data_IF_328071061263
#
_entry.id   IF_328071061263
#
_cell.length_a   1.000
_cell.length_b   1.000
_cell.length_c   1.000
_cell.angle_alpha   90.00
_cell.angle_beta   90.00
_cell.angle_gamma   90.00
#
_symmetry.space_group_name_H-M   'P 1'
#
loop_
_entity.id
_entity.type
_entity.pdbx_description
1 polymer ?
#
# COMPACT_ATOMS: atom_id res chain seq x y z
N UNK A 1 21.19 -3.08 -63.19
CA UNK A 1 20.51 -3.89 -63.00
C UNK A 1 21.15 -4.49 -61.43
N UNK A 2 20.48 -3.88 -60.61
CA UNK A 2 20.95 -4.52 -58.98
C UNK A 2 20.59 -5.91 -59.13
N UNK A 3 21.56 -6.88 -58.58
CA UNK A 3 21.91 -8.08 -58.62
C UNK A 3 20.82 -8.63 -57.28
N UNK A 4 19.34 -8.79 -56.93
CA UNK A 4 19.18 -9.30 -55.66
C UNK A 4 19.42 -10.61 -55.57
N UNK A 5 20.49 -11.09 -54.31
CA UNK A 5 20.68 -12.14 -53.81
C UNK A 5 19.98 -13.29 -53.08
N UNK A 6 19.12 -13.97 -53.72
CA UNK A 6 18.71 -15.12 -53.11
C UNK A 6 19.59 -15.12 -51.55
N UNK A 7 18.46 -14.98 -50.00
CA UNK A 7 18.75 -15.43 -49.02
C UNK A 7 19.84 -13.63 -48.11
N UNK A 8 19.21 -12.85 -48.80
CA UNK A 8 19.96 -11.11 -48.37
C UNK A 8 18.50 -10.77 -47.75
N UNK A 9 18.27 -10.34 -46.56
CA UNK A 9 17.89 -9.93 -45.80
C UNK A 9 17.60 -8.25 -45.55
N UNK A 10 16.87 -7.87 -46.69
CA UNK A 10 16.88 -5.91 -46.72
C UNK A 10 16.88 -5.65 -44.81
N UNK A 11 17.56 -4.31 -44.63
CA UNK A 11 17.54 -4.17 -43.88
C UNK A 11 16.21 -3.32 -43.56
N UNK A 12 15.39 -2.82 -44.50
CA UNK A 12 14.03 -2.47 -44.67
C UNK A 12 13.04 -3.69 -43.92
N UNK A 13 13.09 -5.03 -44.23
CA UNK A 13 12.02 -5.62 -43.62
C UNK A 13 12.46 -6.13 -42.75
N UNK A 14 14.02 -5.51 -41.84
CA UNK A 14 13.76 -5.72 -40.07
C UNK A 14 13.42 -4.62 -39.43
N UNK A 15 12.99 -3.29 -40.32
CA UNK A 15 12.46 -2.45 -40.00
C UNK A 15 10.42 -2.16 -40.00
N UNK A 16 10.37 -3.15 -40.48
CA UNK A 16 8.44 -3.46 -40.96
C UNK A 16 8.31 -4.42 -39.79
N UNK A 17 8.63 -4.70 -38.76
CA UNK A 17 7.69 -5.30 -37.34
C UNK A 17 7.47 -3.95 -36.34
N UNK A 18 6.47 -3.32 -36.40
CA UNK A 18 5.58 -2.70 -36.11
C UNK A 18 5.98 -3.06 -34.65
N UNK A 19 6.21 -2.26 -33.68
CA UNK A 19 6.66 -2.65 -32.27
C UNK A 19 5.24 -3.12 -31.91
N UNK A 20 5.15 -4.31 -31.13
CA UNK A 20 4.28 -4.89 -30.89
C UNK A 20 3.95 -4.30 -29.29
N UNK A 21 2.96 -3.58 -29.29
CA UNK A 21 2.64 -2.59 -28.16
C UNK A 21 1.26 -3.43 -27.40
N UNK A 22 1.77 -3.52 -26.02
CA UNK A 22 0.86 -4.67 -24.96
C UNK A 22 -0.47 -3.43 -24.93
N UNK A 23 -1.28 -4.63 -24.71
CA UNK A 23 -2.54 -4.30 -25.02
C UNK A 23 -3.05 -3.15 -23.64
N UNK A 24 -4.04 -1.70 -23.76
CA UNK A 24 -4.53 -1.17 -23.00
C UNK A 24 -5.42 -1.92 -22.66
N UNK A 25 -5.10 -1.96 -20.80
CA UNK A 25 -6.62 -2.84 -19.97
C UNK A 25 -6.98 -1.72 -19.48
N UNK A 26 -6.59 -0.62 -18.98
CA UNK A 26 -7.37 0.75 -17.79
C UNK A 26 -7.02 1.97 -19.01
N UNK A 27 -7.87 2.73 -18.58
CA UNK A 27 -8.38 4.23 -19.36
C UNK A 27 -8.30 5.40 -18.13
N UNK A 28 -7.65 6.28 -18.80
CA UNK A 28 -7.29 6.90 -17.71
C UNK A 28 -8.39 7.52 -17.52
N UNK A 29 -8.91 7.95 -15.30
CA UNK A 29 -9.48 8.30 -15.06
C UNK A 29 -10.76 6.94 -14.45
N UNK A 30 -10.59 5.69 -15.21
CA UNK A 30 -11.13 5.08 -14.45
C UNK A 30 -10.65 4.65 -12.92
N UNK A 31 -11.52 4.01 -12.33
CA UNK A 31 -11.25 3.72 -10.82
C UNK A 31 -10.96 2.21 -10.95
N UNK A 32 -10.00 1.69 -10.09
CA UNK A 32 -9.58 0.93 -9.94
C UNK A 32 -9.19 0.59 -8.36
N UNK A 33 -9.20 -0.73 -7.57
CA UNK A 33 -9.55 -1.48 -6.42
C UNK A 33 -7.47 -2.16 -6.30
N UNK A 34 -6.97 -1.47 -5.47
CA UNK A 34 -5.89 -2.37 -4.99
C UNK A 34 -5.74 -3.16 -3.34
N UNK A 35 -5.36 -4.42 -3.75
CA UNK A 35 -6.10 -5.22 -2.50
C UNK A 35 -4.60 -5.33 -2.26
N UNK A 36 -4.36 -5.03 -0.89
CA UNK A 36 -3.08 -5.17 -0.19
C UNK A 36 -3.49 -5.82 1.50
N UNK A 37 -3.29 -7.20 0.88
CA UNK A 37 -3.68 -7.72 2.18
C UNK A 37 -5.49 -8.13 2.20
N UNK A 38 -5.96 -7.79 3.62
CA UNK A 38 -6.94 -7.39 3.49
C UNK A 38 -7.42 -6.04 3.44
N UNK A 39 -7.17 -5.05 2.69
CA UNK A 39 -7.21 -3.49 2.69
C UNK A 39 -7.63 -3.84 1.48
N UNK A 40 -8.64 -2.38 0.97
CA UNK A 40 -8.71 -2.21 -0.13
C UNK A 40 -8.57 -0.83 -0.63
N UNK A 41 -7.95 -0.40 -1.49
CA UNK A 41 -7.16 1.12 -1.59
C UNK A 41 -7.74 1.32 -2.99
N UNK A 42 -8.83 2.42 -2.91
CA UNK A 42 -9.51 2.69 -4.13
C UNK A 42 -8.01 3.92 -4.88
N UNK A 43 -7.90 3.79 -6.40
CA UNK A 43 -7.16 4.41 -6.64
C UNK A 43 -7.82 4.69 -8.17
N UNK A 44 -7.49 5.69 -9.12
CA UNK A 44 -7.95 6.43 -9.97
C UNK A 44 -6.38 6.54 -11.21
N UNK A 45 -6.89 5.78 -12.68
CA UNK A 45 -5.64 5.64 -13.51
C UNK A 45 -5.38 7.05 -13.92
N UNK A 46 -3.88 7.71 -14.07
CA UNK A 46 -3.51 8.83 -14.37
C UNK A 46 -3.62 8.71 -16.08
N UNK A 47 -3.66 9.35 -16.80
CA UNK A 47 -3.46 9.45 -18.06
C UNK A 47 -2.30 9.34 -18.59
N UNK A 48 -1.14 8.80 -18.04
CA UNK A 48 0.04 8.12 -18.51
C UNK A 48 -0.16 6.74 -18.14
N UNK A 49 0.49 6.04 -18.76
CA UNK A 49 1.09 4.84 -19.21
C UNK A 49 2.60 4.57 -19.77
N UNK A 50 2.91 3.48 -19.79
CA UNK A 50 4.24 2.67 -20.35
C UNK A 50 4.07 1.54 -20.45
N UNK A 51 4.67 1.13 -21.69
CA UNK A 51 4.84 -0.27 -22.55
C UNK A 51 5.90 -0.51 -21.99
N UNK A 52 6.15 -1.56 -21.87
CA UNK A 52 7.78 -2.74 -21.61
C UNK A 52 7.74 -3.62 -23.55
N UNK A 53 7.63 -2.89 -24.23
CA UNK A 53 8.53 -3.63 -25.99
C UNK A 53 7.51 -4.67 -25.74
N UNK A 54 5.77 -4.25 -25.76
CA UNK A 54 4.69 -5.30 -26.42
C UNK A 54 4.34 -6.68 -25.29
N UNK A 55 5.41 -6.67 -23.92
CA UNK A 55 5.30 -7.39 -22.93
C UNK A 55 4.11 -7.35 -21.85
N UNK A 56 4.33 -6.12 -21.45
CA UNK A 56 3.75 -5.46 -20.44
C UNK A 56 3.61 -4.22 -20.43
N UNK A 57 2.17 -3.60 -19.74
CA UNK A 57 1.75 -2.25 -19.78
C UNK A 57 1.71 -1.83 -18.46
N UNK A 58 2.02 -0.74 -18.22
CA UNK A 58 1.93 -0.27 -16.57
C UNK A 58 1.50 1.14 -16.61
N UNK A 59 0.82 1.69 -15.27
CA UNK A 59 -0.38 2.70 -15.09
C UNK A 59 0.16 3.29 -13.94
N UNK A 60 0.05 4.01 -14.00
CA UNK A 60 0.32 5.52 -12.95
C UNK A 60 -0.83 5.59 -12.29
N UNK A 61 -1.07 5.52 -11.23
CA UNK A 61 -2.15 5.28 -10.07
C UNK A 61 -2.47 6.71 -9.00
N UNK A 62 -3.18 7.40 -8.73
CA UNK A 62 -3.75 8.17 -7.88
C UNK A 62 -4.32 7.77 -6.67
N UNK A 63 -4.09 8.16 -5.39
CA UNK A 63 -4.92 7.89 -4.68
C UNK A 63 -5.98 8.48 -4.60
N UNK A 64 -7.40 7.81 -4.38
CA UNK A 64 -8.18 9.19 -4.33
C UNK A 64 -8.53 9.66 -3.36
N UNK A 65 -8.07 9.14 -2.02
CA UNK A 65 -8.21 9.75 -0.52
C UNK A 65 -6.93 11.04 -0.59
N UNK A 66 -5.89 10.53 -0.73
CA UNK A 66 -4.89 11.56 -0.80
C UNK A 66 -4.98 12.62 -1.89
N UNK A 67 -5.22 12.42 -3.01
CA UNK A 67 -5.26 12.87 -4.16
C UNK A 67 -3.42 13.14 -4.59
N UNK A 68 -2.31 12.01 -4.42
CA UNK A 68 -1.01 12.26 -4.95
C UNK A 68 -0.75 11.07 -4.90
N UNK A 69 0.38 10.95 -6.63
CA UNK A 69 0.51 10.02 -6.97
C UNK A 69 1.29 8.95 -6.08
N UNK A 70 0.58 7.71 -6.45
CA UNK A 70 1.15 6.80 -4.95
C UNK A 70 1.66 5.65 -5.21
N UNK A 71 1.00 5.19 -6.53
CA UNK A 71 1.06 3.80 -6.85
C UNK A 71 1.20 3.39 -8.12
N UNK A 72 1.63 2.29 -8.69
CA UNK A 72 1.90 1.65 -10.09
C UNK A 72 1.10 0.65 -9.99
N UNK A 73 0.19 0.36 -11.32
CA UNK A 73 0.13 -1.18 -11.47
C UNK A 73 0.12 -1.48 -12.85
N UNK A 74 -0.26 -3.00 -13.11
CA UNK A 74 0.68 -3.37 -14.27
C UNK A 74 -0.57 -4.54 -14.87
N UNK A 75 -0.62 -4.79 -16.75
CA UNK A 75 -1.26 -5.52 -16.91
C UNK A 75 -1.47 -6.35 -16.16
N UNK A 76 -0.21 -7.50 -15.71
CA UNK A 76 -0.06 -8.75 -15.43
C UNK A 76 -0.66 -8.66 -13.89
N UNK A 77 -0.76 -7.67 -13.09
CA UNK A 77 -1.61 -7.32 -11.46
C UNK A 77 -2.82 -7.23 -11.66
N UNK A 78 -3.60 -7.00 -13.37
CA UNK A 78 -5.31 -6.87 -13.02
C UNK A 78 -5.38 -8.47 -12.60
N UNK A 79 -6.97 -8.53 -12.59
CA UNK A 79 -7.93 -9.37 -11.87
C UNK A 79 -6.40 -10.20 -10.71
N UNK A 80 -5.70 -9.69 -10.22
CA UNK A 80 -4.83 -11.16 -9.21
C UNK A 80 -4.92 -9.78 -7.83
N UNK A 81 -4.18 -8.77 -8.36
CA UNK A 81 -4.17 -7.88 -6.95
C UNK A 81 -4.62 -6.41 -7.15
N UNK A 82 -4.98 -5.93 -8.62
CA UNK A 82 -6.04 -4.77 -8.98
C UNK A 82 -6.82 -5.09 -9.44
N UNK A 83 -8.07 -4.42 -9.37
CA UNK A 83 -9.61 -5.11 -9.75
C UNK A 83 -10.01 -3.86 -9.99
N UNK A 84 -10.78 -4.05 -11.31
CA UNK A 84 -11.99 -3.14 -12.11
C UNK A 84 -13.35 -2.63 -11.22
N UNK A 85 -13.56 -3.92 -10.65
CA UNK A 85 -15.08 -3.89 -9.50
C UNK A 85 -14.38 -4.07 -8.11
N UNK A 86 -15.05 -3.58 -7.36
CA UNK A 86 -15.03 -3.89 -6.11
C UNK A 86 -16.03 -5.27 -5.21
N UNK A 87 -16.22 -5.74 -6.23
CA UNK A 87 -16.81 -7.11 -5.31
C UNK A 87 -15.44 -8.30 -5.69
N UNK A 88 -14.61 -8.26 -6.71
CA UNK A 88 -14.16 -9.52 -6.93
C UNK A 88 -12.42 -8.89 -5.86
N UNK A 89 -12.07 -7.37 -5.56
CA UNK A 89 -11.60 -6.72 -4.68
C UNK A 89 -11.64 -7.37 -3.32
N UNK A 90 -13.14 -6.94 -2.84
CA UNK A 90 -13.74 -7.79 -1.51
C UNK A 90 -13.38 -9.63 -1.25
N UNK A 91 -13.84 -10.08 -2.36
CA UNK A 91 -13.36 -11.28 -2.35
C UNK A 91 -12.15 -11.60 -1.75
N UNK A 92 -11.03 -11.42 -2.47
CA UNK A 92 -9.70 -11.11 -2.69
C UNK A 92 -9.21 -10.78 -1.13
N UNK A 93 -9.44 -9.79 -1.19
CA UNK A 93 -9.64 -9.56 0.33
C UNK A 93 -9.94 -10.47 1.48
N UNK A 94 -11.08 -10.25 1.55
CA UNK A 94 -11.71 -11.70 2.34
C UNK A 94 -10.59 -12.54 2.41
N UNK A 95 -10.27 -13.50 1.26
CA UNK A 95 -9.94 -14.50 1.15
C UNK A 95 -8.77 -14.15 1.82
N UNK A 96 -7.49 -13.17 1.76
CA UNK A 96 -6.58 -13.25 2.73
C UNK A 96 -6.91 -13.12 3.82
N UNK A 97 -7.98 -12.31 4.28
CA UNK A 97 -8.28 -12.50 5.98
C UNK A 97 -8.55 -13.54 6.86
N UNK A 98 -8.89 -14.56 5.49
CA UNK A 98 -9.67 -15.61 5.99
C UNK A 98 -8.28 -16.59 6.26
N UNK A 99 -7.32 -16.55 5.55
CA UNK A 99 -6.01 -17.39 5.57
C UNK A 99 -5.20 -16.79 6.41
N UNK A 100 -5.32 -15.82 6.78
CA UNK A 100 -3.84 -15.12 7.79
C UNK A 100 -4.56 -15.14 8.93
N UNK A 101 -3.23 -14.90 9.79
CA UNK A 101 -3.44 -14.09 11.08
C UNK A 101 -3.81 -12.79 10.91
N UNK A 102 -4.77 -12.45 11.71
CA UNK A 102 -5.57 -11.03 11.32
C UNK A 102 -6.08 -10.30 12.14
N UNK A 103 -5.56 -9.04 12.61
CA UNK A 103 -6.58 -8.56 14.17
C UNK A 103 -7.31 -7.32 13.55
N UNK A 104 -8.55 -7.17 13.15
CA UNK A 104 -9.42 -6.33 12.30
C UNK A 104 -9.41 -5.05 12.92
N UNK A 105 -9.22 -4.28 12.49
CA UNK A 105 -9.52 -2.40 13.01
C UNK A 105 -10.83 -2.66 13.80
N UNK A 106 -11.92 -2.82 13.44
CA UNK A 106 -13.43 -2.91 13.84
C UNK A 106 -13.48 -3.46 15.26
N UNK A 107 -12.68 -4.87 15.21
CA UNK A 107 -12.40 -5.46 16.72
C UNK A 107 -11.24 -5.46 17.59
N UNK A 108 -10.76 -3.71 17.10
CA UNK A 108 -9.76 -3.38 18.57
C UNK A 108 -11.06 -2.33 18.81
N UNK A 109 -11.11 -2.21 20.71
CA UNK A 109 -11.82 -1.97 21.52
C UNK A 109 -10.45 -1.48 22.57
N UNK A 110 -10.63 0.10 22.76
CA UNK A 110 -9.73 0.76 23.27
C UNK A 110 -9.82 0.22 25.20
N UNK A 111 -9.22 0.09 25.93
CA UNK A 111 -9.45 -0.02 27.37
C UNK A 111 -8.79 1.65 27.99
N UNK A 112 -7.43 1.79 27.15
CA UNK A 112 -6.97 3.16 27.44
C UNK A 112 -5.98 3.86 26.26
N UNK A 113 -6.22 5.37 26.41
CA UNK A 113 -5.18 5.89 25.15
C UNK A 113 -4.55 6.90 25.67
N UNK A 114 -3.45 6.99 25.17
CA UNK A 114 -2.35 8.03 25.04
C UNK A 114 -1.90 8.99 24.11
N UNK A 115 -2.54 9.97 23.67
CA UNK A 115 -2.19 10.67 22.63
C UNK A 115 -1.17 11.86 22.87
N UNK A 116 -0.42 12.61 21.96
CA UNK A 116 0.58 13.33 21.70
C UNK A 116 0.41 14.26 20.20
N UNK A 117 0.36 15.81 20.26
CA UNK A 117 0.87 16.41 19.23
C UNK A 117 1.76 16.87 19.20
N UNK A 118 2.40 17.02 18.22
CA UNK A 118 3.94 18.18 17.85
C UNK A 118 3.81 18.55 16.23
N UNK A 119 4.09 19.90 16.06
CA UNK A 119 4.41 20.32 14.83
C UNK A 119 5.67 19.91 14.02
N UNK A 120 5.69 19.88 12.76
CA UNK A 120 6.98 19.16 11.95
C UNK A 120 6.39 19.19 11.03
N UNK A 121 7.76 20.41 9.93
CA UNK A 121 7.62 21.22 8.84
C UNK A 121 6.32 21.98 8.55
N UNK A 122 5.56 22.46 9.45
CA UNK A 122 4.23 23.57 9.75
C UNK A 122 2.79 22.53 9.38
N UNK A 123 2.99 20.72 9.89
CA UNK A 123 1.94 19.96 10.08
C UNK A 123 2.23 19.82 11.40
N UNK A 124 0.74 19.51 11.40
CA UNK A 124 0.53 18.49 13.17
C UNK A 124 0.61 17.38 12.78
N UNK A 125 1.65 16.66 13.40
CA UNK A 125 1.53 15.09 13.76
C UNK A 125 1.43 14.80 14.80
N UNK A 126 0.47 13.78 14.89
CA UNK A 126 -0.23 12.53 16.48
C UNK A 126 0.86 11.68 16.36
N UNK A 127 1.03 11.34 17.75
CA UNK A 127 1.80 10.06 18.12
C UNK A 127 0.25 9.61 19.03
N UNK A 128 0.32 7.84 18.64
CA UNK A 128 -0.60 7.79 19.88
C UNK A 128 -0.35 6.47 20.42
N UNK A 129 -0.22 5.52 21.64
CA UNK A 129 -0.42 4.30 21.82
C UNK A 129 -1.93 3.79 22.48
N UNK A 130 -2.86 2.84 22.19
CA UNK A 130 -3.79 2.51 22.95
C UNK A 130 -3.94 1.39 23.17
N UNK A 131 -3.75 0.57 24.49
CA UNK A 131 -4.13 -0.32 25.19
C UNK A 131 -5.54 -0.94 24.70
N UNK A 132 -5.50 -2.34 24.27
CA UNK A 132 -6.60 -2.91 24.20
C UNK A 132 -7.47 -3.63 25.09
N UNK A 133 -8.46 -3.97 24.97
CA UNK A 133 -9.65 -4.73 25.86
C UNK A 133 -8.69 -6.36 26.60
N UNK A 134 -7.92 -6.71 25.32
CA UNK A 134 -7.38 -7.69 25.28
C UNK A 134 -6.02 -8.02 25.70
N UNK A 135 -5.33 -6.52 25.99
CA UNK A 135 -4.29 -6.25 26.94
C UNK A 135 -2.60 -5.77 25.31
N UNK A 136 -3.40 -6.26 24.40
CA UNK A 136 -2.53 -5.94 23.38
C UNK A 136 -1.95 -4.13 23.40
N UNK A 137 -0.72 -4.06 22.83
CA UNK A 137 -0.69 -2.53 23.00
C UNK A 137 -0.82 -1.64 21.03
N UNK A 138 -1.12 -0.83 20.70
CA UNK A 138 -1.38 -0.52 19.47
C UNK A 138 -0.15 0.64 19.47
N UNK A 139 0.57 1.07 18.76
CA UNK A 139 1.07 2.09 18.55
C UNK A 139 1.02 2.82 17.04
N UNK A 140 0.53 4.33 17.34
CA UNK A 140 1.39 5.01 15.81
C UNK A 140 1.92 5.97 16.20
N UNK A 141 2.79 5.83 15.36
CA UNK A 141 3.85 6.82 14.90
C UNK A 141 3.48 8.03 13.50
N UNK A 142 3.18 9.21 13.50
CA UNK A 142 2.79 10.04 12.49
C UNK A 142 4.11 9.55 11.59
N UNK A 143 5.53 9.47 11.76
CA UNK A 143 6.31 9.04 10.64
C UNK A 143 6.69 7.36 10.71
N UNK A 144 6.21 6.88 11.36
CA UNK A 144 6.37 5.00 10.86
C UNK A 144 4.73 4.25 10.79
N UNK A 145 5.22 2.65 10.45
CA UNK A 145 4.03 1.64 10.10
C UNK A 145 3.36 2.08 12.23
N UNK A 146 2.44 1.63 11.91
CA UNK A 146 1.47 1.30 12.95
C UNK A 146 1.64 -0.07 13.01
N UNK A 147 2.02 -0.91 14.03
CA UNK A 147 2.31 -1.96 14.52
C UNK A 147 1.54 -2.10 16.04
N UNK A 148 1.20 -3.57 16.81
CA UNK A 148 1.42 -4.28 17.29
C UNK A 148 2.29 -4.26 18.92
N UNK A 149 3.03 -3.73 19.75
CA UNK A 149 3.99 -3.62 20.46
C UNK A 149 3.90 -4.38 21.58
N UNK A 150 5.04 -3.93 22.51
CA UNK A 150 4.84 -4.21 24.06
C UNK A 150 4.72 -3.32 25.13
N UNK A 151 4.55 -3.69 26.39
CA UNK A 151 4.80 -2.41 27.15
C UNK A 151 5.96 -1.48 27.73
N UNK A 152 7.09 -2.71 27.56
CA UNK A 152 8.33 -1.85 27.12
C UNK A 152 8.69 -0.80 26.79
N UNK A 153 7.81 -0.89 25.28
CA UNK A 153 7.68 0.02 24.44
C UNK A 153 7.23 1.57 24.93
N UNK A 154 6.51 1.42 25.99
CA UNK A 154 5.91 2.63 26.03
C UNK A 154 6.47 3.46 27.05
N UNK A 155 7.41 3.00 27.44
CA UNK A 155 8.42 4.19 27.97
C UNK A 155 8.98 4.85 26.84
N UNK A 156 9.59 4.05 26.16
CA UNK A 156 10.60 4.63 24.72
C UNK A 156 9.79 5.47 24.04
N UNK A 157 8.16 5.25 23.45
CA UNK A 157 7.08 6.25 23.17
C UNK A 157 7.30 7.48 23.67
N UNK A 158 7.10 7.31 25.11
CA UNK A 158 6.61 8.54 25.83
C UNK A 158 7.98 9.73 26.23
N UNK A 159 9.50 8.51 26.42
CA UNK A 159 10.11 9.37 26.30
C UNK A 159 10.79 10.12 24.72
N UNK A 160 10.14 9.71 23.31
CA UNK A 160 10.53 10.12 22.14
C UNK A 160 9.97 11.32 22.66
N UNK A 161 8.42 11.06 23.15
CA UNK A 161 7.33 12.21 22.41
C UNK A 161 8.06 13.45 23.38
N UNK A 162 8.52 13.22 24.78
CA UNK A 162 9.27 14.40 25.76
C UNK A 162 10.15 15.37 25.07
N UNK A 163 10.93 14.21 24.05
CA UNK A 163 12.03 15.63 23.39
C UNK A 163 11.87 16.12 22.03
N UNK A 164 10.35 16.01 21.88
CA UNK A 164 10.07 16.83 20.76
C UNK A 164 8.69 18.00 20.62
N UNK A 165 9.12 18.29 21.91
CA UNK A 165 8.02 19.94 22.75
C UNK A 165 6.52 19.02 22.21
N UNK A 166 6.49 18.15 22.42
CA UNK A 166 4.42 17.36 21.96
C UNK A 166 3.59 17.82 23.56
N UNK A 167 2.70 18.32 22.89
CA UNK A 167 1.62 18.59 23.84
C UNK A 167 0.86 17.48 23.76
N UNK A 168 0.39 17.00 25.51
CA UNK A 168 -0.67 15.80 25.42
C UNK A 168 -2.50 16.17 25.06
N UNK A 169 -2.90 15.43 24.04
CA UNK A 169 -4.20 15.65 23.30
C UNK A 169 -4.98 14.64 24.29
N UNK A 170 -6.23 15.41 25.00
CA UNK A 170 -7.08 14.46 25.60
C UNK A 170 -8.44 13.51 25.08
N UNK A 171 -8.42 14.53 23.92
CA UNK A 171 -10.10 14.22 23.40
C UNK A 171 -9.97 13.21 22.07
N UNK A 172 -8.08 12.80 21.46
CA UNK A 172 -8.44 12.56 20.35
C UNK A 172 -9.18 11.08 20.24
N UNK A 173 -9.12 11.06 18.71
CA UNK A 173 -9.95 9.97 18.47
C UNK A 173 -8.95 9.07 17.21
N UNK A 174 -8.73 8.02 18.05
CA UNK A 174 -7.98 7.09 17.01
C UNK A 174 -7.98 6.30 16.19
N UNK A 175 -7.90 6.38 14.58
CA UNK A 175 -8.16 5.29 13.48
C UNK A 175 -7.24 4.39 13.58
N UNK A 176 -7.58 3.32 13.97
CA UNK A 176 -7.33 2.41 14.04
C UNK A 176 -7.18 1.66 12.75
N UNK A 177 -5.93 0.64 12.47
CA UNK A 177 -6.13 0.19 10.90
C UNK A 177 -5.36 -1.85 10.95
N UNK A 178 -6.10 -2.26 10.00
CA UNK A 178 -5.78 -3.58 10.59
C UNK A 178 -4.51 -4.04 10.70
N UNK A 179 -4.24 -4.94 11.15
CA UNK A 179 -2.74 -6.00 11.75
C UNK A 179 -2.76 -7.19 11.10
N UNK A 180 -1.77 -7.20 10.27
CA UNK A 180 -1.18 -8.52 9.61
C UNK A 180 0.07 -9.14 10.32
N UNK A 181 -0.02 -10.39 10.63
CA UNK A 181 1.22 -11.07 11.24
C UNK A 181 1.97 -11.57 10.28
N UNK A 182 3.52 -10.67 9.53
CA UNK A 182 4.31 -10.75 8.48
C UNK A 182 5.07 -12.09 8.21
N UNK A 183 4.96 -12.51 9.93
CA UNK A 183 5.13 -14.01 9.56
C UNK A 183 5.00 -14.70 10.84
N UNK A 184 5.32 -16.26 10.86
CA UNK A 184 5.30 -17.10 12.50
C UNK A 184 5.77 -16.25 13.76
N UNK A 185 6.65 -15.50 13.39
CA UNK A 185 7.74 -15.11 14.59
C UNK A 185 7.57 -13.51 14.45
N UNK A 186 7.21 -13.08 13.65
CA UNK A 186 7.32 -11.48 13.43
C UNK A 186 6.93 -10.53 14.31
N UNK A 187 6.76 -9.18 14.45
CA UNK A 187 5.79 -8.33 14.76
C UNK A 187 4.23 -8.35 13.94
N UNK A 188 3.30 -8.20 14.78
CA UNK A 188 2.13 -7.38 13.92
C UNK A 188 2.49 -5.96 13.04
N UNK A 189 1.96 -5.57 11.76
CA UNK A 189 2.22 -4.60 11.11
C UNK A 189 0.98 -4.51 10.74
N UNK A 190 0.68 -3.11 10.35
CA UNK A 190 -0.79 -2.69 9.17
C UNK A 190 -0.08 -2.85 8.01
N UNK A 191 -0.91 -3.11 7.15
CA UNK A 191 -1.02 -3.29 5.06
C UNK A 191 -0.60 -2.35 4.79
N UNK A 192 -0.48 -1.04 5.36
CA UNK A 192 0.64 0.41 4.18
C UNK A 192 1.79 0.08 4.27
N UNK A 193 2.74 -1.29 5.33
CA UNK A 193 3.61 -1.56 5.26
C UNK A 193 3.48 -2.95 3.78
N UNK A 194 3.36 -2.23 2.27
CA UNK A 194 3.35 -2.62 1.39
C UNK A 194 5.07 -3.86 1.07
N UNK A 195 6.01 -3.66 2.07
CA UNK A 195 6.62 -4.64 2.54
C UNK A 195 6.29 -6.17 3.27
N UNK A 196 6.88 -7.01 2.16
CA UNK A 196 7.03 -8.30 2.62
C UNK A 196 8.56 -8.53 3.09
N UNK A 197 8.49 -8.43 4.68
CA UNK A 197 9.99 -8.51 4.68
C UNK A 197 10.88 -9.30 3.63
N UNK A 198 11.81 -8.06 3.28
CA UNK A 198 13.09 -9.46 2.71
C UNK A 198 13.49 -9.57 4.27
N UNK A 199 13.88 -10.85 4.00
CA UNK A 199 14.99 -11.58 5.16
C UNK A 199 16.37 -10.87 4.81
N UNK A 200 17.18 -10.00 5.59
CA UNK A 200 18.47 -9.94 5.88
C UNK A 200 18.95 -10.92 6.31
#
# INVERSE_FOLDING_TARGET
MNKQISGQINLFDIFKEEPKESPVLLNPGQIVYLVVRGDIEPYKVSDRSWDIQGTNRGYDLFNIESNTHSNVTWNVNINKDTFTDKDSAELKANEYIFNNDCILAKDMYIKELVAYKHGYLGKEIYNWYAVLENNMIYYHYGGKYDHIGSTDEIKIFEEDNSKVDSTVVYDYIPHFKNMYKCDTDSNWLYADAHYQFFHL
#
